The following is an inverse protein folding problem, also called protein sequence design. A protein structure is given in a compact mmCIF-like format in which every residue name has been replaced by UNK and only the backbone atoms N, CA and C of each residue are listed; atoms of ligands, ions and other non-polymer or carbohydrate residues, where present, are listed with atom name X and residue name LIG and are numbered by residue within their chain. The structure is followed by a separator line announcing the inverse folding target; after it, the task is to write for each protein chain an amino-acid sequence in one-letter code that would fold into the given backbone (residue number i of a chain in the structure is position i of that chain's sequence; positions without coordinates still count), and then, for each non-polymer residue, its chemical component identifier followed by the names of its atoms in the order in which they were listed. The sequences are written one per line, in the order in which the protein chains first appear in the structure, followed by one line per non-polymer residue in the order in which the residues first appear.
data_IF_546428784565
#
_entry.id   IF_546428784565
#
_cell.length_a   1.000
_cell.length_b   1.000
_cell.length_c   1.000
_cell.angle_alpha   90.00
_cell.angle_beta   90.00
_cell.angle_gamma   90.00
#
_symmetry.space_group_name_H-M   'P 1'
#
loop_
_entity.id
_entity.type
_entity.pdbx_description
1 polymer ?
#
# COMPACT_ATOMS: atom_id res chain seq x y z
N UNK A 1 -17.57 -3.31 11.20
CA UNK A 1 -16.27 -2.96 11.64
C UNK A 1 -14.54 -2.83 11.44
N UNK A 2 -14.85 -4.07 10.61
CA UNK A 2 -13.31 -3.86 9.73
C UNK A 2 -13.50 -3.09 8.74
N UNK A 3 -14.28 -2.97 7.67
CA UNK A 3 -14.59 -2.00 6.61
C UNK A 3 -14.39 -1.11 6.88
N UNK A 4 -14.49 -0.50 8.20
CA UNK A 4 -14.75 0.88 7.99
C UNK A 4 -13.17 1.57 8.84
N UNK A 5 -12.55 0.63 9.11
CA UNK A 5 -11.23 0.39 9.40
C UNK A 5 -10.16 0.18 8.16
N UNK A 6 -10.81 -0.74 7.41
CA UNK A 6 -9.82 -0.86 6.01
C UNK A 6 -9.90 0.31 5.05
N UNK A 7 -11.48 0.46 4.70
CA UNK A 7 -11.69 2.17 4.63
C UNK A 7 -10.74 3.01 4.87
N UNK A 8 -10.71 3.48 6.13
CA UNK A 8 -9.73 4.67 6.99
C UNK A 8 -8.28 4.47 6.33
N UNK A 9 -7.77 2.97 6.29
CA UNK A 9 -6.82 2.70 5.76
C UNK A 9 -6.32 2.99 4.70
N UNK A 10 -6.82 2.67 3.76
CA UNK A 10 -6.83 3.02 2.59
C UNK A 10 -6.93 4.35 1.80
N UNK A 11 -7.51 5.39 2.44
CA UNK A 11 -7.90 7.08 2.44
C UNK A 11 -6.72 6.96 3.32
N UNK A 12 -5.68 7.14 4.31
CA UNK A 12 -4.78 7.17 4.68
C UNK A 12 -3.59 7.01 3.80
N UNK A 13 -3.45 6.00 3.02
CA UNK A 13 -2.56 5.65 2.26
C UNK A 13 -2.89 6.52 0.66
N UNK A 14 -3.90 6.68 0.59
CA UNK A 14 -4.40 7.23 -0.40
C UNK A 14 -3.40 9.46 -0.60
N UNK A 15 -3.96 9.71 0.76
CA UNK A 15 -3.02 10.96 1.21
C UNK A 15 -1.81 11.00 0.95
N UNK A 16 -1.16 9.64 1.72
CA UNK A 16 0.58 9.18 1.21
C UNK A 16 0.92 9.13 0.00
N UNK A 17 0.19 7.99 -0.79
CA UNK A 17 0.48 7.91 -2.70
C UNK A 17 0.45 9.59 -3.11
N UNK A 18 -0.06 10.65 -2.91
CA UNK A 18 -0.26 11.99 -3.44
C UNK A 18 1.19 12.70 -2.59
N UNK A 19 1.88 12.36 -1.35
CA UNK A 19 2.84 13.18 -0.94
C UNK A 19 3.87 12.32 -1.47
N UNK A 20 4.05 11.15 -1.60
CA UNK A 20 5.29 10.14 -2.05
C UNK A 20 5.57 10.65 -3.18
N UNK A 21 4.31 10.63 -4.26
CA UNK A 21 4.57 11.10 -5.97
C UNK A 21 4.94 12.53 -5.22
N UNK A 22 5.00 13.33 -4.50
CA UNK A 22 5.50 14.99 -4.69
C UNK A 22 6.96 14.92 -4.58
N UNK A 23 7.02 14.21 -3.12
CA UNK A 23 8.21 14.03 -2.58
C UNK A 23 9.42 13.79 -4.02
N UNK A 24 9.26 12.28 -4.14
CA UNK A 24 10.11 12.18 -5.58
C UNK A 24 10.43 12.89 -7.11
N UNK A 25 8.64 13.54 -6.90
CA UNK A 25 9.16 14.39 -8.18
C UNK A 25 9.90 15.39 -8.15
N UNK A 26 9.91 16.25 -6.34
CA UNK A 26 10.03 17.53 -6.34
C UNK A 26 10.81 17.79 -5.65
N UNK A 27 11.21 16.83 -4.77
CA UNK A 27 12.22 16.94 -3.19
C UNK A 27 13.17 16.23 -3.20
N UNK A 28 13.39 15.24 -4.11
CA UNK A 28 14.52 13.76 -3.97
C UNK A 28 15.07 13.57 -4.55
N UNK A 29 16.24 13.73 -4.37
CA UNK A 29 17.33 12.90 -5.43
C UNK A 29 17.15 11.08 -6.15
N UNK A 30 16.36 10.71 -5.15
CA UNK A 30 16.03 9.07 -5.67
C UNK A 30 15.32 8.20 -4.78
N UNK A 31 14.77 7.45 -5.16
CA UNK A 31 13.97 6.62 -4.39
C UNK A 31 14.83 6.23 -3.47
N UNK A 32 15.74 5.65 -3.59
CA UNK A 32 16.73 5.04 -2.10
C UNK A 32 16.76 6.30 -1.19
N UNK A 33 16.92 7.08 -1.47
CA UNK A 33 16.51 8.47 0.22
C UNK A 33 15.02 8.46 0.55
N UNK A 34 14.18 7.97 0.06
CA UNK A 34 12.73 7.61 0.66
C UNK A 34 12.70 6.09 1.40
N UNK A 35 13.70 5.34 0.68
CA UNK A 35 13.97 4.16 1.75
C UNK A 35 14.23 4.25 3.11
N UNK A 36 15.68 5.08 2.68
CA UNK A 36 15.99 5.32 4.41
C UNK A 36 15.48 5.95 5.23
N UNK A 37 14.68 7.05 4.96
CA UNK A 37 14.26 7.59 5.59
C UNK A 37 13.13 6.42 6.18
N UNK A 38 12.31 6.13 5.58
CA UNK A 38 11.27 4.76 5.91
C UNK A 38 11.75 3.94 7.09
N UNK A 39 12.87 3.64 6.42
CA UNK A 39 13.51 2.94 7.53
C UNK A 39 14.37 3.61 8.82
N UNK A 40 14.10 4.24 8.84
CA UNK A 40 14.80 5.32 10.14
C UNK A 40 13.29 5.49 11.25
N UNK A 41 12.45 5.69 10.45
CA UNK A 41 11.08 6.28 10.81
C UNK A 41 10.59 4.83 11.37
N UNK A 42 10.30 3.37 10.88
CA UNK A 42 10.18 2.61 11.01
C UNK A 42 10.91 1.73 12.34
N UNK A 43 11.87 1.92 12.47
CA UNK A 43 12.86 1.43 13.43
C UNK A 43 12.39 2.56 14.83
N UNK A 44 12.23 3.38 14.45
CA UNK A 44 11.83 4.47 15.78
C UNK A 44 10.70 4.23 16.49
N UNK A 45 9.91 3.43 15.53
CA UNK A 45 8.45 2.90 16.25
C UNK A 45 8.36 1.53 16.79
N UNK A 46 9.24 0.50 16.15
CA UNK A 46 9.45 -0.20 16.13
C UNK A 46 10.38 -0.72 17.77
N UNK A 47 11.59 0.04 17.66
CA UNK A 47 12.54 -0.28 18.90
C UNK A 47 11.54 -0.01 19.99
N UNK A 48 11.10 0.48 20.23
CA UNK A 48 10.45 1.00 21.71
C UNK A 48 9.50 -0.32 22.00
N UNK A 49 8.48 -0.12 20.78
CA UNK A 49 7.29 -1.58 20.96
C UNK A 49 7.89 -2.57 21.54
N UNK A 50 8.74 -3.17 20.85
CA UNK A 50 9.55 -4.82 21.15
C UNK A 50 10.09 -4.12 22.52
N UNK A 51 10.84 -3.17 22.83
CA UNK A 51 10.99 -3.07 24.42
C UNK A 51 10.42 -3.13 25.56
N UNK A 52 8.98 -2.37 25.21
CA UNK A 52 7.85 -2.59 25.99
C UNK A 52 6.75 -3.88 26.59
N UNK A 53 6.74 -4.42 24.66
CA UNK A 53 6.00 -5.28 24.75
C UNK A 53 7.00 -6.12 25.65
N UNK A 54 8.05 -6.94 25.95
CA UNK A 54 8.29 -7.85 26.48
C UNK A 54 8.89 -9.01 25.15
N UNK A 55 9.49 -10.20 25.20
CA UNK A 55 9.55 -11.03 24.30
C UNK A 55 8.43 -11.74 24.57
N UNK A 56 7.27 -12.38 23.32
CA UNK A 56 6.37 -13.14 23.48
C UNK A 56 6.65 -14.67 24.00
N UNK A 57 6.00 -15.37 24.67
CA UNK A 57 6.00 -16.31 25.21
C UNK A 57 6.42 -17.45 24.06
N UNK A 58 7.40 -18.71 24.19
CA UNK A 58 7.65 -19.83 23.61
C UNK A 58 7.08 -20.37 22.72
N UNK A 59 6.30 -20.27 22.94
CA UNK A 59 5.14 -21.02 21.34
C UNK A 59 5.26 -20.02 20.32
N UNK A 60 5.74 -18.73 20.70
CA UNK A 60 5.19 -17.53 19.42
C UNK A 60 6.32 -17.35 17.95
N UNK A 61 7.45 -17.87 18.03
CA UNK A 61 8.85 -17.83 17.51
C UNK A 61 8.27 -18.46 16.01
N UNK A 62 7.25 -19.32 15.68
CA UNK A 62 6.96 -19.52 14.36
C UNK A 62 6.36 -18.11 13.90
N UNK A 63 5.38 -17.42 14.54
CA UNK A 63 4.33 -16.59 13.97
C UNK A 63 5.37 -15.45 13.93
N UNK A 64 6.26 -15.29 14.86
CA UNK A 64 7.34 -14.31 14.15
C UNK A 64 8.16 -14.01 13.34
N UNK A 65 8.78 -15.35 13.29
CA UNK A 65 9.31 -15.34 11.66
C UNK A 65 8.27 -15.38 10.97
N UNK A 66 7.03 -15.57 10.79
CA UNK A 66 6.03 -15.09 9.90
C UNK A 66 5.55 -13.68 9.83
N UNK A 67 5.66 -13.12 10.98
CA UNK A 67 5.47 -11.55 10.96
C UNK A 67 6.66 -11.09 10.10
N UNK A 68 8.12 -11.13 10.42
CA UNK A 68 9.47 -10.94 9.92
C UNK A 68 9.15 -10.74 8.30
N UNK A 69 8.82 -12.75 8.12
CA UNK A 69 8.76 -12.78 6.63
C UNK A 69 7.34 -12.03 5.82
N UNK A 70 6.59 -11.72 6.50
CA UNK A 70 5.47 -10.87 6.05
C UNK A 70 6.33 -9.37 5.74
N UNK A 71 6.84 -8.76 6.29
CA UNK A 71 7.72 -7.64 6.51
C UNK A 71 8.57 -7.62 5.02
N UNK A 72 9.62 -8.86 5.42
CA UNK A 72 10.23 -8.86 4.06
C UNK A 72 9.73 -8.78 2.72
N UNK A 73 8.70 -9.30 2.68
CA UNK A 73 7.45 -9.72 1.52
C UNK A 73 7.22 -8.16 1.16
N UNK A 74 6.39 -7.59 1.93
CA UNK A 74 6.05 -6.11 1.58
C UNK A 74 7.54 -5.13 1.59
N UNK A 75 8.00 -5.35 2.36
CA UNK A 75 9.38 -4.46 1.97
C UNK A 75 10.05 -4.88 0.51
N UNK A 76 9.89 -5.35 -0.01
CA UNK A 76 10.04 -6.31 -1.62
C UNK A 76 8.99 -5.53 -2.74
N UNK A 77 7.96 -5.72 -2.12
CA UNK A 77 6.52 -5.43 -2.74
C UNK A 77 6.52 -3.73 -3.25
N UNK A 78 6.84 -3.03 -1.81
CA UNK A 78 6.87 -1.23 -2.07
C UNK A 78 8.61 -0.84 -2.85
N UNK A 79 9.58 -1.72 -2.54
CA UNK A 79 10.56 -1.62 -2.91
C UNK A 79 10.58 -1.59 -4.91
N UNK A 80 9.75 -2.44 -5.10
CA UNK A 80 9.36 -2.79 -6.41
C UNK A 80 8.31 -1.44 -7.18
N UNK A 81 7.50 -1.65 -5.85
CA UNK A 81 6.51 -0.58 -6.56
C UNK A 81 6.93 1.13 -6.41
N UNK A 82 7.74 1.38 -5.80
CA UNK A 82 8.37 2.75 -5.67
C UNK A 82 9.25 3.01 -7.51
N UNK A 83 10.39 1.86 -7.33
CA UNK A 83 10.78 2.07 -8.66
C UNK A 83 9.31 2.52 -10.00
N UNK A 84 8.59 1.40 -10.01
CA UNK A 84 6.92 1.78 -10.92
C UNK A 84 7.17 3.04 -10.70
N UNK A 85 6.72 3.31 -9.42
CA UNK A 85 6.16 5.25 -9.35
C UNK A 85 6.80 6.23 -9.71
N UNK A 86 8.20 5.97 -9.67
CA UNK A 86 9.02 6.93 -10.32
C UNK A 86 9.27 6.98 -12.13
N UNK A 87 8.96 5.68 -12.77
CA UNK A 87 8.61 5.92 -13.67
C UNK A 87 7.87 6.80 -14.63
N UNK A 88 7.88 6.94 -15.66
CA UNK A 88 6.82 7.51 -16.95
C UNK A 88 5.50 6.84 -17.29
N UNK A 89 5.30 5.31 -16.26
CA UNK A 89 4.44 4.62 -16.25
C UNK A 89 3.98 4.29 -14.99
N UNK A 90 3.80 5.46 -13.98
CA UNK A 90 3.14 5.27 -12.86
C UNK A 90 1.96 4.81 -12.45
N UNK A 91 0.58 5.16 -13.76
CA UNK A 91 -0.39 4.51 -13.56
C UNK A 91 -0.73 3.19 -14.01
N UNK A 92 0.43 2.88 -14.61
CA UNK A 92 0.30 0.97 -15.22
C UNK A 92 0.99 0.49 -13.75
N UNK A 93 2.07 1.04 -12.86
CA UNK A 93 2.53 0.58 -11.53
C UNK A 93 1.47 0.24 -10.72
N UNK A 94 0.83 1.50 -10.35
CA UNK A 94 -0.39 1.20 -9.28
C UNK A 94 -1.44 0.08 -9.92
N UNK A 95 -1.92 0.20 -11.56
CA UNK A 95 -2.97 -0.82 -11.71
C UNK A 95 -2.36 -2.28 -11.10
N UNK A 96 -1.09 -2.76 -11.77
CA UNK A 96 -0.64 -4.02 -11.85
C UNK A 96 -0.53 -4.20 -9.90
N UNK A 97 -0.19 -3.28 -9.77
CA UNK A 97 -0.11 -2.96 -8.21
C UNK A 97 -1.16 -3.88 -7.31
N UNK A 98 -1.97 -2.90 -7.62
CA UNK A 98 -3.38 -3.41 -6.71
C UNK A 98 -4.15 -4.86 -7.09
N UNK A 99 -3.70 -5.41 -8.26
CA UNK A 99 -4.03 -6.63 -8.21
C UNK A 99 -3.34 -7.43 -7.05
N UNK A 100 -2.69 -7.00 -6.18
CA UNK A 100 -2.30 -7.95 -4.86
C UNK A 100 -3.59 -8.96 -4.16
N UNK A 101 -4.78 -8.46 -4.18
CA UNK A 101 -6.31 -8.88 -3.70
C UNK A 101 -5.92 -10.13 -4.43
N UNK A 102 -5.79 -10.70 -5.43
CA UNK A 102 -5.76 -11.93 -5.91
C UNK A 102 -4.88 -12.72 -5.41
N UNK A 103 -3.70 -12.58 -4.91
CA UNK A 103 -2.54 -13.54 -4.33
C UNK A 103 -3.17 -13.24 -3.48
N UNK A 104 -3.51 -12.83 -2.38
CA UNK A 104 -4.17 -12.90 -1.02
C UNK A 104 -5.50 -14.07 -0.92
N UNK A 105 -6.39 -13.23 -1.63
CA UNK A 105 -7.49 -14.69 -1.78
C UNK A 105 -7.26 -16.03 -2.17
N UNK A 106 -5.86 -16.07 -3.01
CA UNK A 106 -5.67 -17.75 -3.08
C UNK A 106 -5.12 -17.83 -2.17
N UNK A 107 -3.57 -17.23 -1.14
CA UNK A 107 -3.32 -17.83 -0.28
C UNK A 107 -4.56 -18.10 1.08
N UNK A 108 -5.31 -17.25 1.12
CA UNK A 108 -6.15 -17.65 2.44
C UNK A 108 -7.01 -18.55 2.00
N UNK A 109 -7.77 -18.68 0.88
CA UNK A 109 -8.41 -20.03 0.78
C UNK A 109 -7.51 -21.50 1.18
N UNK A 110 -6.30 -21.31 0.40
CA UNK A 110 -5.72 -22.52 0.17
C UNK A 110 -4.75 -22.55 2.11
N UNK A 111 -4.57 -21.64 2.55
CA UNK A 111 -3.37 -21.84 4.27
C UNK A 111 -4.55 -21.18 4.82
N UNK A 112 -5.68 -20.66 5.04
CA UNK A 112 -6.00 -19.57 6.54
C UNK A 112 -7.67 -20.72 6.24
N UNK A 113 -8.28 -21.09 5.76
CA UNK A 113 -9.73 -22.29 5.02
C UNK A 113 -10.62 -20.90 4.93
N UNK A 114 -10.05 -19.59 4.40
CA UNK A 114 -11.35 -18.74 4.06
C UNK A 114 -12.42 -19.35 3.05
N UNK A 115 -13.21 -19.33 2.83
CA UNK A 115 -14.08 -20.00 2.35
C UNK A 115 -15.42 -17.92 1.80
N UNK A 116 -15.07 -18.24 0.48
CA UNK A 116 -15.96 -16.91 -0.51
C UNK A 116 -16.62 -17.48 -1.21
N UNK A 117 -17.55 -16.85 -1.04
CA UNK A 117 -19.10 -17.17 -1.02
C UNK A 117 -19.30 -16.20 -3.02
N UNK A 118 -20.14 -16.88 -3.62
CA UNK A 118 -20.35 -16.51 -5.03
C UNK A 118 -20.48 -14.39 -4.96
N UNK A 119 -20.88 -14.53 -4.12
CA UNK A 119 -20.82 -12.79 -4.20
C UNK A 119 -19.78 -12.35 -3.78
N UNK A 120 -19.31 -12.64 -3.02
CA UNK A 120 -17.52 -12.13 -2.30
C UNK A 120 -16.59 -12.33 -3.43
N UNK A 121 -16.91 -13.44 -4.34
CA UNK A 121 -15.78 -13.41 -5.40
C UNK A 121 -16.19 -12.25 -6.39
N UNK A 122 -17.50 -12.03 -6.66
CA UNK A 122 -18.33 -11.09 -8.04
C UNK A 122 -17.64 -9.98 -7.27
N UNK A 123 -17.85 -9.31 -5.71
CA UNK A 123 -17.28 -8.05 -5.01
C UNK A 123 -16.20 -7.72 -5.20
N UNK A 124 -15.03 -8.74 -4.85
CA UNK A 124 -13.62 -8.44 -4.96
C UNK A 124 -13.30 -8.20 -6.57
N UNK A 125 -14.10 -8.94 -7.82
CA UNK A 125 -13.81 -8.57 -9.18
C UNK A 125 -14.31 -7.31 -9.17
N UNK A 126 -15.68 -6.69 -8.61
CA UNK A 126 -16.09 -5.33 -9.42
C UNK A 126 -14.97 -4.40 -8.35
N UNK A 127 -14.34 -4.56 -7.07
CA UNK A 127 -13.48 -3.25 -6.72
C UNK A 127 -12.25 -3.71 -7.50
N UNK A 128 -11.86 -4.68 -7.63
CA UNK A 128 -10.68 -4.67 -8.80
C UNK A 128 -10.42 -4.08 -10.21
N UNK A 129 -11.76 -4.13 -10.78
CA UNK A 129 -11.86 -4.11 -11.85
C UNK A 129 -12.00 -2.38 -11.61
N UNK A 130 -12.86 -1.76 -10.58
CA UNK A 130 -13.12 -0.28 -10.68
C UNK A 130 -11.67 0.60 -10.11
N UNK A 131 -11.00 -0.48 -9.47
CA UNK A 131 -9.77 0.07 -9.28
C UNK A 131 -8.53 0.37 -10.03
N UNK A 132 -8.78 -0.60 -11.09
CA UNK A 132 -7.69 -0.34 -12.15
C UNK A 132 -7.96 0.43 -13.16
N UNK A 133 -9.58 0.39 -13.73
CA UNK A 133 -10.35 1.49 -14.27
C UNK A 133 -9.83 3.08 -14.01
N UNK A 134 -10.31 2.82 -12.53
CA UNK A 134 -10.14 4.45 -11.98
C UNK A 134 -8.53 5.05 -11.98
N UNK A 135 -7.18 3.95 -12.09
CA UNK A 135 -5.95 4.13 -12.52
C UNK A 135 -5.36 4.31 -13.32
N UNK A 136 -6.32 3.85 -14.78
CA UNK A 136 -6.15 4.14 -16.11
C UNK A 136 -5.65 6.12 -16.17
N UNK A 137 -4.98 6.23 -16.85
CA UNK A 137 -4.95 7.64 -17.79
C UNK A 137 -5.79 7.91 -18.64
N UNK A 138 -5.89 7.03 -19.76
CA UNK A 138 -6.70 7.55 -21.20
C UNK A 138 -7.13 5.79 -21.49
N UNK A 139 -8.59 5.64 -21.39
CA UNK A 139 -8.90 4.42 -22.01
C UNK A 139 -8.33 3.96 -23.54
N UNK A 140 -7.70 4.71 -24.18
CA UNK A 140 -7.12 4.92 -25.62
C UNK A 140 -5.32 4.29 -25.44
N UNK A 141 -4.97 4.26 -24.51
CA UNK A 141 -3.72 3.55 -23.96
C UNK A 141 -4.01 2.04 -23.75
N UNK A 142 -3.93 1.49 -24.91
CA UNK A 142 -3.81 0.12 -25.58
C UNK A 142 -2.24 -0.55 -24.70
N UNK A 143 -1.07 0.47 -24.72
CA UNK A 143 0.32 0.17 -23.95
C UNK A 143 -0.11 -0.75 -22.51
N UNK A 144 -1.03 0.10 -21.61
CA UNK A 144 -1.43 -0.50 -20.32
C UNK A 144 -1.44 -2.07 -20.56
N UNK A 145 -2.18 -2.18 -21.05
CA UNK A 145 -1.87 -4.06 -21.33
C UNK A 145 -1.00 -5.03 -21.69
N UNK A 146 -0.26 -4.28 -22.57
CA UNK A 146 0.82 -4.54 -23.01
C UNK A 146 1.90 -5.09 -22.30
N UNK A 147 2.71 -6.04 -22.71
CA UNK A 147 4.11 -6.40 -21.25
C UNK A 147 5.22 -5.60 -22.11
N UNK A 148 5.25 -4.71 -20.92
CA UNK A 148 6.69 -3.71 -21.16
C UNK A 148 7.77 -4.83 -20.19
N UNK A 149 8.98 -3.92 -20.12
CA UNK A 149 10.11 -4.50 -19.66
C UNK A 149 10.18 -4.58 -18.15
N UNK A 150 9.06 -3.46 -17.67
CA UNK A 150 8.67 -3.37 -16.36
C UNK A 150 7.73 -4.01 -15.98
N UNK A 151 7.27 -5.00 -16.40
CA UNK A 151 6.21 -5.78 -15.96
C UNK A 151 6.41 -6.76 -14.85
N UNK A 152 7.46 -7.70 -15.50
CA UNK A 152 7.80 -8.32 -14.30
C UNK A 152 7.71 -8.35 -12.59
N UNK A 153 8.43 -6.55 -12.62
CA UNK A 153 9.08 -6.25 -11.58
C UNK A 153 7.86 -5.57 -11.32
N UNK A 154 6.74 -5.06 -11.50
CA UNK A 154 5.41 -4.94 -11.07
C UNK A 154 4.65 -6.08 -10.60
N UNK A 155 4.57 -7.22 -11.19
CA UNK A 155 4.23 -8.42 -10.52
C UNK A 155 4.79 -8.66 -9.45
N UNK A 156 5.72 -8.67 -9.32
CA UNK A 156 6.66 -9.01 -8.25
C UNK A 156 6.37 -7.93 -6.83
N UNK A 157 5.64 -6.60 -7.27
CA UNK A 157 5.49 -5.56 -6.44
C UNK A 157 4.26 -6.02 -5.68
N UNK A 158 3.02 -6.99 -6.49
CA UNK A 158 1.78 -7.30 -6.42
C UNK A 158 2.04 -8.63 -5.17
N UNK A 159 2.64 -9.59 -5.88
CA UNK A 159 3.18 -10.87 -5.41
C UNK A 159 3.80 -10.72 -3.90
N UNK A 160 4.74 -9.65 -3.93
CA UNK A 160 5.15 -9.31 -2.86
C UNK A 160 4.32 -8.86 -1.47
N UNK A 161 3.02 -7.71 -1.57
CA UNK A 161 2.46 -6.92 -1.22
C UNK A 161 1.45 -8.09 -0.89
N UNK A 162 0.78 -8.99 -1.38
CA UNK A 162 -0.22 -9.63 -1.48
C UNK A 162 0.20 -11.08 -0.60
N UNK A 163 1.32 -11.68 -0.87
CA UNK A 163 1.90 -12.62 0.67
C UNK A 163 2.34 -11.84 1.65
N UNK A 164 2.67 -10.83 1.86
CA UNK A 164 3.03 -9.79 2.76
C UNK A 164 1.81 -9.85 3.64
N UNK A 165 0.46 -9.07 3.31
CA UNK A 165 -0.57 -9.52 3.72
C UNK A 165 -1.44 -10.73 4.21
N UNK A 166 -1.33 -11.38 3.23
CA UNK A 166 -1.45 -12.70 3.91
C UNK A 166 -0.74 -13.54 5.41
N UNK A 167 0.32 -12.91 4.69
CA UNK A 167 1.46 -13.24 6.40
C UNK A 167 1.24 -12.48 7.24
N UNK A 168 0.90 -11.65 7.52
CA UNK A 168 0.36 -10.61 8.78
C UNK A 168 -0.58 -11.53 8.85
N UNK A 169 -1.64 -11.58 8.44
CA UNK A 169 -3.13 -12.30 8.72
C UNK A 169 -2.51 -13.62 9.16
N UNK A 170 -1.96 -14.83 9.61
CA UNK A 170 -1.19 -15.55 9.60
C UNK A 170 -0.64 -15.25 10.66
N UNK A 171 0.05 -14.75 11.02
CA UNK A 171 0.83 -13.97 11.93
C UNK A 171 -0.39 -13.44 13.92
N UNK A 172 -1.12 -13.08 12.84
CA UNK A 172 -2.23 -12.27 13.75
C UNK A 172 -3.49 -13.30 14.09
N UNK A 173 -2.86 -14.82 14.22
CA UNK A 173 -3.48 -16.04 14.76
C UNK A 173 -3.19 -16.16 16.26
N UNK A 174 -1.80 -15.51 16.34
CA UNK A 174 -1.07 -16.14 17.86
C UNK A 174 -0.70 -14.61 18.42
N UNK A 175 -0.41 -13.79 17.54
CA UNK A 175 0.36 -12.74 18.20
C UNK A 175 -0.66 -11.14 18.11
N UNK A 176 -0.64 -10.55 19.00
CA UNK A 176 -1.07 -9.01 18.91
C UNK A 176 -0.46 -8.28 18.05
N UNK A 177 -1.90 -7.32 17.60
CA UNK A 177 -1.75 -6.37 16.27
C UNK A 177 0.00 -5.68 16.59
N UNK A 178 -0.14 -5.17 17.68
CA UNK A 178 1.43 -4.52 18.03
C UNK A 178 2.26 -5.62 18.25
N UNK A 179 2.43 -6.78 18.06
CA UNK A 179 3.61 -7.91 17.70
C UNK A 179 4.15 -7.93 16.43
N UNK A 180 2.65 -8.02 15.35
CA UNK A 180 2.78 -8.10 14.32
C UNK A 180 3.03 -6.92 13.72
N UNK A 181 2.72 -5.48 13.77
CA UNK A 181 3.09 -4.41 13.69
C UNK A 181 4.89 -4.33 13.58
N UNK A 182 5.29 -4.50 14.64
CA UNK A 182 6.44 -4.09 15.20
C UNK A 182 7.62 -5.26 13.97
N UNK A 183 7.64 -6.32 14.48
CA UNK A 183 8.19 -7.57 13.87
C UNK A 183 7.99 -7.76 12.12
N UNK A 184 6.67 -6.97 11.65
CA UNK A 184 6.51 -6.80 10.51
C UNK A 184 7.31 -5.63 9.76
N UNK A 185 7.48 -4.89 10.58
CA UNK A 185 7.98 -3.31 9.71
C UNK A 185 9.81 -2.94 9.89
N UNK A 186 9.81 -4.34 10.98
CA UNK A 186 11.50 -4.72 11.27
C UNK A 186 12.11 -5.47 10.12
N UNK A 187 11.25 -6.19 9.24
CA UNK A 187 11.10 -7.10 8.05
C UNK A 187 11.39 -5.87 6.61
N UNK A 188 10.29 -4.54 6.55
CA UNK A 188 10.69 -3.90 5.76
C UNK A 188 11.91 -3.00 5.94
N UNK A 189 12.39 -2.56 7.35
CA UNK A 189 13.33 -1.94 7.35
C UNK A 189 14.62 -2.68 7.09
N UNK A 190 15.18 -3.97 7.21
CA UNK A 190 16.29 -5.24 6.51
C UNK A 190 16.20 -5.31 4.88
N UNK A 191 14.74 -4.92 4.77
CA UNK A 191 14.82 -4.92 3.13
C UNK A 191 15.41 -3.27 2.60
N UNK A 192 15.02 -2.58 2.99
CA UNK A 192 15.21 -0.75 2.55
C UNK A 192 16.50 -0.43 3.69
N UNK A 193 17.18 -0.79 4.22
CA UNK A 193 18.70 -0.99 4.77
C UNK A 193 19.60 -1.38 3.56
N UNK A 194 19.25 -2.65 2.63
CA UNK A 194 20.32 -2.77 1.96
C UNK A 194 20.31 -1.45 1.04
N UNK A 195 19.79 -0.59 0.80
CA UNK A 195 19.94 0.48 -0.14
C UNK A 195 20.37 1.62 0.72
N UNK A 196 21.01 1.35 1.90
CA UNK A 196 21.50 2.92 2.69
C UNK A 196 23.00 3.10 2.80
N UNK A 197 23.52 3.26 1.22
CA UNK A 197 24.61 3.56 0.70
C UNK A 197 24.73 4.85 1.78
N UNK A 198 26.50 5.34 1.69
CA UNK A 198 27.14 6.49 2.34
C UNK A 198 26.81 7.67 1.35
N UNK A 199 26.27 7.22 -0.16
CA UNK A 199 26.15 8.61 -0.81
C UNK A 199 24.57 8.98 -0.40
N UNK A 200 23.62 7.69 0.22
CA UNK A 200 22.23 8.17 0.43
C UNK A 200 21.81 8.86 1.37
N UNK A 201 22.58 8.40 2.78
CA UNK A 201 22.90 9.63 4.08
C UNK A 201 23.31 10.87 3.60
N UNK A 202 24.31 11.07 2.88
CA UNK A 202 25.01 12.67 2.28
C UNK A 202 23.27 13.27 1.39
N UNK A 203 22.91 12.46 0.88
CA UNK A 203 21.90 13.10 0.48
C UNK A 203 20.38 13.26 1.06
N UNK A 204 20.35 12.68 1.96
CA UNK A 204 19.24 12.25 3.38
C UNK A 204 19.52 13.84 3.95
N UNK A 205 20.88 13.96 4.45
CA UNK A 205 21.27 15.25 5.37
C UNK A 205 21.02 16.26 4.56
N UNK A 206 21.40 16.58 2.97
CA UNK A 206 21.19 17.75 2.38
C UNK A 206 19.17 17.80 1.81
N UNK A 207 18.68 16.73 1.59
CA UNK A 207 17.23 16.97 1.87
C UNK A 207 16.33 17.29 3.19
N UNK A 208 16.71 16.75 4.38
CA UNK A 208 16.15 17.17 5.54
C UNK A 208 16.88 18.86 6.36
N UNK A 209 17.30 19.37 5.47
CA UNK A 209 17.57 21.45 5.88
C UNK A 209 16.39 21.95 5.43
N UNK A 210 15.88 21.56 4.40
CA UNK A 210 14.84 22.03 3.85
C UNK A 210 13.22 21.81 5.09
N UNK A 211 13.16 22.90 5.69
CA UNK A 211 12.08 22.57 6.42
C UNK A 211 10.56 22.27 5.55
N UNK A 212 10.17 22.70 4.47
CA UNK A 212 8.96 22.25 3.73
C UNK A 212 9.41 20.25 3.46
N UNK A 213 10.24 20.11 3.00
CA UNK A 213 10.32 18.82 2.67
C UNK A 213 10.72 17.87 4.10
N UNK A 214 11.34 18.24 5.03
CA UNK A 214 11.43 17.86 6.54
C UNK A 214 9.32 17.44 6.88
N UNK A 215 8.68 18.83 6.80
CA UNK A 215 7.41 18.34 6.79
C UNK A 215 6.81 17.19 6.14
N UNK A 216 7.27 17.39 4.97
CA UNK A 216 6.30 16.58 3.71
C UNK A 216 6.90 14.87 4.44
N UNK A 217 8.06 14.64 4.53
CA UNK A 217 8.77 13.45 4.75
C UNK A 217 8.03 13.28 6.29
N UNK A 218 7.69 14.09 7.66
CA UNK A 218 7.50 13.34 9.17
C UNK A 218 6.10 12.90 8.89
N UNK A 219 5.09 13.86 8.15
CA UNK A 219 3.80 13.66 8.06
C UNK A 219 3.60 12.63 6.83
N UNK A 220 3.88 12.89 5.38
CA UNK A 220 3.54 11.50 4.61
C UNK A 220 4.46 10.25 4.76
N UNK A 221 5.35 10.13 5.37
CA UNK A 221 6.04 8.66 5.91
C UNK A 221 6.37 7.80 7.51
N UNK A 222 6.35 9.13 8.30
CA UNK A 222 6.52 9.69 9.56
C UNK A 222 5.07 8.94 9.96
N UNK A 223 4.06 9.93 9.94
CA UNK A 223 2.91 9.56 10.99
C UNK A 223 1.62 8.54 10.00
N UNK A 224 1.11 9.25 9.12
CA UNK A 224 0.36 8.44 8.52
C UNK A 224 0.11 7.69 7.98
N UNK A 225 1.46 7.10 7.54
CA UNK A 225 1.70 5.32 7.11
C UNK A 225 1.52 4.90 8.38
N UNK A 226 1.94 5.37 9.19
CA UNK A 226 2.23 3.62 10.83
C UNK A 226 0.61 3.65 11.03
N UNK A 227 -0.35 5.01 11.43
CA UNK A 227 -2.00 5.02 11.28
C UNK A 227 -2.34 4.40 10.42
N UNK A 228 -2.23 4.13 9.28
CA UNK A 228 -2.55 3.69 7.69
C UNK A 228 -2.50 1.80 8.20
N UNK A 229 -1.48 1.21 8.16
CA UNK A 229 -0.80 0.31 8.50
C UNK A 229 -1.68 -0.40 9.94
N UNK A 230 -1.77 0.25 11.00
CA UNK A 230 -2.42 -0.22 11.90
C UNK A 230 -3.93 -0.49 12.09
N UNK A 231 -4.31 0.11 10.92
CA UNK A 231 -5.35 0.50 11.17
C UNK A 231 -5.83 -0.87 10.21
N UNK A 232 -4.88 -1.51 8.64
CA UNK A 232 -4.84 -2.33 8.08
C UNK A 232 -4.71 -3.53 8.82
N UNK A 233 -3.91 -3.44 9.61
CA UNK A 233 -3.70 -4.78 10.62
C UNK A 233 -5.09 -5.37 11.65
N UNK A 234 -5.49 -3.90 12.12
CA UNK A 234 -6.63 -4.40 12.90
C UNK A 234 -7.74 -4.77 11.91
N UNK A 235 -7.99 -3.98 11.05
CA UNK A 235 -8.82 -4.49 9.85
C UNK A 235 -8.68 -6.11 9.48
N UNK A 236 -7.41 -6.73 9.38
CA UNK A 236 -7.15 -7.93 8.84
C UNK A 236 -7.59 -8.63 10.44
N UNK A 237 -7.12 -8.20 11.69
CA UNK A 237 -7.52 -9.17 12.76
C UNK A 237 -9.15 -9.50 12.67
N UNK A 238 -9.50 -8.05 12.46
CA UNK A 238 -11.17 -8.34 12.30
C UNK A 238 -12.49 -9.17 11.74
N UNK A 239 -11.41 -8.99 9.95
CA UNK A 239 -12.22 -9.51 9.48
C UNK A 239 -11.41 -10.64 8.16
N UNK A 240 -12.08 -11.18 7.22
CA UNK A 240 -11.52 -11.99 6.22
C UNK A 240 -10.59 -11.23 5.41
N UNK A 241 -9.20 -11.83 5.28
CA UNK A 241 -8.18 -11.18 5.07
C UNK A 241 -8.74 -10.94 2.90
N UNK A 242 -9.07 -12.29 2.45
CA UNK A 242 -9.47 -11.87 1.09
C UNK A 242 -10.35 -10.46 0.57
N UNK A 243 -11.31 -10.23 1.83
CA UNK A 243 -11.73 -8.86 1.37
C UNK A 243 -11.81 -8.03 1.87
N UNK A 244 -10.96 -7.82 3.14
CA UNK A 244 -9.89 -6.71 3.85
C UNK A 244 -8.94 -6.30 2.63
N UNK A 245 -8.06 -6.82 2.01
CA UNK A 245 -7.30 -6.44 0.97
C UNK A 245 -7.92 -6.20 -0.16
N UNK A 246 -9.58 -6.67 -0.98
CA UNK A 246 -9.71 -5.80 -1.91
C UNK A 246 -10.13 -4.57 -1.36
N UNK A 247 -10.67 -3.65 -0.01
CA UNK A 247 -11.44 -2.58 0.02
C UNK A 247 -9.47 -1.86 0.05
N UNK A 248 -8.66 -2.43 0.70
CA UNK A 248 -7.56 -1.82 0.73
C UNK A 248 -6.76 -1.46 -0.55
N UNK A 249 -7.17 -2.26 -1.93
CA UNK A 249 -6.79 -1.83 -3.00
C UNK A 249 -7.56 -0.78 -3.10
N UNK A 250 -8.53 -0.27 -2.97
CA UNK A 250 -9.16 0.91 -3.04
C UNK A 250 -8.43 2.46 -3.26
N UNK A 251 -7.30 2.17 -2.70
CA UNK A 251 -6.20 3.75 -2.78
C UNK A 251 -6.20 4.56 -3.68
N UNK A 252 -6.39 4.46 -5.41
CA UNK A 252 -6.84 4.86 -6.56
C UNK A 252 -7.63 5.81 -6.13
N UNK A 253 -8.65 5.11 -5.57
CA UNK A 253 -10.17 6.38 -5.43
C UNK A 253 -10.20 6.87 -4.44
N UNK A 254 -9.51 6.89 -3.12
CA UNK A 254 -9.01 7.99 -2.78
C UNK A 254 -8.13 8.91 -3.24
N UNK A 255 -7.36 8.59 -4.01
CA UNK A 255 -5.73 9.36 -4.74
C UNK A 255 -6.87 10.42 -5.48
N UNK A 256 -7.60 9.79 -6.14
CA UNK A 256 -8.27 10.56 -7.04
C UNK A 256 -8.95 12.05 -6.53
N UNK A 257 -10.00 11.30 -5.64
CA UNK A 257 -11.02 12.40 -4.78
C UNK A 257 -10.26 13.29 -4.05
N UNK A 258 -8.98 12.86 -3.83
CA UNK A 258 -7.97 13.93 -2.77
C UNK A 258 -7.74 14.98 -4.15
N UNK A 259 -7.09 14.63 -5.43
CA UNK A 259 -6.46 15.23 -6.17
C UNK A 259 -7.34 16.01 -6.71
N UNK A 260 -8.40 15.64 -7.29
CA UNK A 260 -9.99 16.53 -7.58
C UNK A 260 -9.86 17.66 -6.23
N UNK A 261 -9.95 17.19 -5.28
CA UNK A 261 -9.97 18.82 -4.38
C UNK A 261 -8.82 19.07 -3.88
N UNK A 262 -7.78 18.50 -4.28
CA UNK A 262 -6.30 19.90 -3.92
C UNK A 262 -5.99 20.89 -5.73
N UNK A 263 -6.45 20.09 -7.18
CA UNK A 263 -6.43 21.20 -7.87
C UNK A 263 -7.67 22.46 -7.94
N UNK A 264 -8.44 22.03 -6.84
CA UNK A 264 -9.05 23.46 -7.09
C UNK A 264 -8.04 24.38 -6.07
N UNK A 265 -7.01 23.57 -5.14
CA UNK A 265 -6.24 24.57 -4.36
C UNK A 265 -4.56 24.61 -5.71
N UNK A 266 -4.11 25.50 -4.68
CA UNK A 266 -2.70 26.08 -5.38
C UNK A 266 -1.52 24.43 -5.49
N UNK A 267 -1.97 23.37 -5.11
CA UNK A 267 -1.19 22.31 -5.37
C UNK A 267 -1.95 21.85 -6.70
N UNK A 268 -1.55 22.17 -7.59
CA UNK A 268 -1.19 21.55 -8.91
C UNK A 268 -0.79 20.16 -9.36
N UNK A 269 -1.19 19.25 -8.78
CA UNK A 269 -0.72 17.83 -9.21
C UNK A 269 -1.15 17.12 -10.00
N UNK A 270 -2.10 17.64 -10.94
CA UNK A 270 -2.52 17.17 -12.33
C UNK A 270 -2.77 18.27 -13.08
N UNK A 271 -2.04 19.19 -14.14
CA UNK A 271 -2.75 20.02 -15.62
C UNK A 271 -3.89 19.06 -16.13
N UNK A 272 -4.53 17.84 -16.05
CA UNK A 272 -5.33 17.13 -16.84
C UNK A 272 -6.66 17.82 -16.86
N UNK A 273 -7.05 18.36 -17.33
CA UNK A 273 -8.30 18.95 -18.44
C UNK A 273 -9.02 17.44 -18.66
N UNK A 274 -9.75 16.78 -17.86
CA UNK A 274 -10.46 15.68 -18.17
C UNK A 274 -11.81 15.97 -19.19
N UNK A 275 -11.56 15.07 -20.39
CA UNK A 275 -12.54 14.50 -21.14
C UNK A 275 -14.15 14.11 -20.54
N UNK A 276 -15.20 14.62 -21.52
CA UNK A 276 -16.38 13.53 -20.80
C UNK A 276 -16.03 12.29 -21.02
N UNK A 277 -15.28 12.09 -21.80
CA UNK A 277 -15.12 10.09 -21.44
C UNK A 277 -14.20 9.55 -20.33
N UNK A 278 -13.46 10.49 -19.99
CA UNK A 278 -12.26 10.43 -18.96
C UNK A 278 -13.71 10.83 -17.52
N UNK A 279 -14.31 11.34 -17.84
CA UNK A 279 -14.93 11.51 -16.21
C UNK A 279 -16.29 10.34 -16.08
N UNK A 280 -16.70 10.43 -17.59
CA UNK A 280 -17.77 9.21 -17.25
C UNK A 280 -17.34 7.40 -17.02
N UNK A 281 -15.97 7.53 -17.97
CA UNK A 281 -15.24 6.42 -17.36
C UNK A 281 -14.31 6.13 -15.77
N UNK A 282 -14.37 7.67 -14.93
CA UNK A 282 -13.84 7.63 -13.66
C UNK A 282 -15.43 7.31 -12.99
N UNK A 283 -16.60 8.18 -13.21
CA UNK A 283 -17.69 7.74 -12.74
C UNK A 283 -18.14 6.12 -12.22
N UNK A 284 -18.35 5.70 -13.64
CA UNK A 284 -18.31 3.93 -13.92
C UNK A 284 -17.09 3.38 -12.86
N UNK A 285 -16.24 3.64 -12.73
CA UNK A 285 -15.05 3.06 -11.84
C UNK A 285 -15.66 3.55 -10.32
N UNK A 286 -16.01 4.74 -10.13
CA UNK A 286 -16.58 4.58 -8.91
C UNK A 286 -17.55 3.86 -8.28
N UNK A 287 -18.73 4.21 -9.51
CA UNK A 287 -20.16 3.21 -9.28
C UNK A 287 -19.48 1.65 -8.50
N UNK A 288 -18.82 1.30 -9.56
CA UNK A 288 -18.08 -0.86 -9.36
C UNK A 288 -17.62 -0.65 -8.25
N UNK A 289 -16.51 0.31 -7.27
CA UNK A 289 -15.91 0.27 -6.52
C UNK A 289 -16.87 0.00 -5.26
N UNK A 290 -18.20 1.24 -5.34
CA UNK A 290 -18.94 1.59 -3.69
C UNK A 290 -19.71 0.42 -4.08
N UNK A 291 -20.34 -0.21 -5.26
CA UNK A 291 -20.99 -1.53 -5.76
C UNK A 291 -20.69 -3.01 -5.00
N UNK A 292 -18.95 -3.03 -5.09
CA UNK A 292 -18.59 -3.98 -4.46
C UNK A 292 -18.29 -4.35 -3.14
N UNK A 293 -17.59 -3.12 -2.76
CA UNK A 293 -17.69 -2.77 -0.92
C UNK A 293 -19.16 -2.72 -0.61
N UNK A 294 -20.58 -2.25 -1.24
CA UNK A 294 -21.96 -2.64 -0.67
C UNK A 294 -22.62 -3.64 -0.71
N UNK A 295 -21.62 -4.94 -1.70
CA UNK A 295 -22.22 -6.22 -1.60
C UNK A 295 -21.24 -6.94 -0.30
N UNK A 296 -20.12 -6.37 -0.40
CA UNK A 296 -18.85 -7.42 0.88
C UNK A 296 -19.31 -6.91 2.24
N UNK A 297 -20.34 -5.96 2.55
CA UNK A 297 -20.53 -5.62 3.45
C UNK A 297 -22.09 -6.05 3.90
N UNK A 298 -22.45 -6.49 2.93
CA UNK A 298 -24.08 -7.03 3.22
C UNK A 298 -23.87 -8.67 3.54
N UNK A 299 -22.75 -9.44 2.78
CA UNK A 299 -22.65 -10.57 3.28
C UNK A 299 -21.73 -11.37 4.43
#
# INVERSE_FOLDING_TARGET
MWVILALSSSALFGVVTIIDKRLLDHHLPGVSVLYLWISIVLACYCLPIIIFSGVPEHNSVKYLLVALASGISIGIGLATMFVGLKSDEATRAIAITQTNPIVVSILAIMFLDETLNIGQWLSIGLVLVGTIMISLKKFSDHKILLPSRDTPVLLLSSIGLGTGFFLAKYALEDLTVWEVFSVQQLGVVLVFTVFALPSVWKNLILVLRNKNTLLLMIFGEGVLPVIAIVLGLLASNLGPISLVSAILSTRPLFVFMISIFLNRSRWQLADEKLTNKELLMKGVSISLIITGIGVLSSG
#
